data_IF_995727089402
#
_entry.id   IF_995727089402
#
_cell.length_a   1.000
_cell.length_b   1.000
_cell.length_c   1.000
_cell.angle_alpha   90.00
_cell.angle_beta   90.00
_cell.angle_gamma   90.00
#
_symmetry.space_group_name_H-M   'P 1'
#
loop_
_entity.id
_entity.type
_entity.pdbx_description
1 polymer ?
#
# COMPACT_ATOMS: atom_id res chain seq x y z
N UNK A 1 19.33 7.31 -7.93
CA UNK A 1 18.22 6.78 -7.42
C UNK A 1 17.90 6.38 -5.90
N UNK A 2 17.50 6.42 -5.18
CA UNK A 2 17.47 6.50 -3.73
C UNK A 2 16.44 5.63 -3.36
N UNK A 3 16.76 4.33 -3.16
CA UNK A 3 16.07 3.10 -2.56
C UNK A 3 14.92 3.16 -1.44
N UNK A 4 14.12 3.09 -1.99
CA UNK A 4 12.68 3.76 -0.62
C UNK A 4 12.64 1.89 -0.38
N UNK A 5 12.63 1.80 1.33
CA UNK A 5 12.08 0.31 1.91
C UNK A 5 10.58 0.95 2.59
N UNK A 6 10.18 -0.18 2.81
CA UNK A 6 8.41 -0.18 3.80
C UNK A 6 9.72 -0.36 5.25
N UNK A 7 9.14 0.93 6.14
CA UNK A 7 9.40 0.93 7.23
C UNK A 7 8.13 0.97 8.44
N UNK A 8 8.32 0.05 9.79
CA UNK A 8 7.15 -0.17 10.21
C UNK A 8 7.28 1.28 11.64
N UNK A 9 6.42 1.75 11.53
CA UNK A 9 6.33 2.90 12.73
C UNK A 9 5.01 2.91 13.71
N UNK A 10 5.42 2.94 14.63
CA UNK A 10 4.93 2.45 16.21
C UNK A 10 4.42 3.61 16.91
N UNK A 11 3.72 3.34 17.65
CA UNK A 11 3.08 4.55 18.97
C UNK A 11 4.71 5.16 19.35
N UNK A 12 5.21 4.08 19.93
CA UNK A 12 6.67 4.61 21.04
C UNK A 12 7.88 5.47 19.57
N UNK A 13 7.31 5.21 18.06
CA UNK A 13 8.24 6.20 17.23
C UNK A 13 8.10 7.23 17.35
N UNK A 14 6.71 7.58 17.62
CA UNK A 14 6.00 9.09 17.97
C UNK A 14 5.90 8.96 19.10
N UNK A 15 6.22 9.08 20.29
CA UNK A 15 6.00 9.12 21.25
C UNK A 15 4.25 9.47 21.52
N UNK A 16 3.35 8.71 21.23
CA UNK A 16 2.15 8.38 21.29
C UNK A 16 1.55 7.26 22.20
N UNK A 17 0.57 7.42 22.81
CA UNK A 17 -0.32 6.38 23.67
C UNK A 17 -0.76 5.39 22.55
N UNK A 18 -0.99 5.11 21.50
CA UNK A 18 -1.55 4.64 20.16
C UNK A 18 -1.07 5.44 18.85
N UNK A 19 -1.94 4.36 18.15
CA UNK A 19 -1.81 5.09 16.63
C UNK A 19 -3.34 4.90 16.61
N UNK A 20 -3.93 5.19 15.38
CA UNK A 20 -5.44 5.41 14.57
C UNK A 20 -4.96 5.46 13.17
N UNK A 21 -4.99 4.35 12.22
CA UNK A 21 -5.25 4.82 11.04
C UNK A 21 -6.44 5.95 10.11
N UNK A 22 -6.20 7.12 9.63
CA UNK A 22 -7.17 8.22 9.54
C UNK A 22 -8.22 7.56 8.46
N UNK A 23 -7.79 6.51 7.36
CA UNK A 23 -9.10 6.06 6.44
C UNK A 23 -9.69 5.07 6.97
N UNK A 24 -9.13 4.02 7.42
CA UNK A 24 -10.26 2.77 7.64
C UNK A 24 -10.58 3.10 9.49
N UNK A 25 -10.21 4.30 10.20
CA UNK A 25 -10.19 4.80 11.54
C UNK A 25 -10.07 3.78 12.77
N UNK A 26 -9.34 2.82 12.13
CA UNK A 26 -8.97 1.50 13.39
C UNK A 26 -7.73 1.70 13.99
N UNK A 27 -7.83 1.36 14.90
CA UNK A 27 -6.67 1.48 16.13
C UNK A 27 -5.86 0.37 16.06
N UNK A 28 -4.41 0.72 15.67
CA UNK A 28 -3.45 -0.18 15.28
C UNK A 28 -2.22 -0.14 15.90
N UNK A 29 -1.13 -1.16 15.91
CA UNK A 29 -0.05 -1.42 16.71
C UNK A 29 0.69 -0.89 15.79
N UNK A 30 0.66 -0.68 14.29
CA UNK A 30 1.63 -0.35 13.71
C UNK A 30 1.11 0.53 12.45
N UNK A 31 2.07 1.56 11.77
CA UNK A 31 1.33 2.21 11.10
C UNK A 31 3.05 1.81 9.69
N UNK A 32 2.88 1.76 8.45
CA UNK A 32 3.70 1.34 7.25
C UNK A 32 3.84 2.36 6.30
N UNK A 33 5.49 2.93 6.38
CA UNK A 33 5.78 4.21 5.31
C UNK A 33 6.83 3.33 4.51
N UNK A 34 6.47 3.68 3.09
CA UNK A 34 7.90 4.09 2.21
C UNK A 34 8.93 4.83 1.65
N UNK A 35 9.76 5.00 2.23
CA UNK A 35 10.68 5.93 2.52
C UNK A 35 12.22 5.43 2.37
N UNK A 36 13.27 6.27 2.46
CA UNK A 36 14.67 5.72 2.22
C UNK A 36 15.41 5.99 3.57
N UNK A 37 14.70 5.82 5.09
CA UNK A 37 15.23 5.85 6.15
C UNK A 37 14.07 5.52 7.05
N UNK A 38 14.15 5.14 8.47
CA UNK A 38 13.22 5.29 9.64
C UNK A 38 13.02 6.63 9.98
N UNK A 39 13.95 7.49 9.80
CA UNK A 39 13.59 9.28 10.61
C UNK A 39 12.38 9.59 9.42
N UNK A 40 13.41 9.65 7.94
CA UNK A 40 11.79 9.91 7.50
C UNK A 40 10.81 9.07 7.47
N UNK A 41 10.58 7.78 7.39
CA UNK A 41 9.09 7.24 7.39
C UNK A 41 8.97 7.24 9.03
N UNK A 42 8.85 8.00 10.17
CA UNK A 42 8.92 8.68 11.02
C UNK A 42 7.98 10.12 10.43
N UNK A 43 9.01 10.90 10.42
CA UNK A 43 8.12 12.34 9.84
C UNK A 43 7.00 12.21 8.89
N UNK A 44 7.41 11.29 7.89
CA UNK A 44 6.25 11.52 7.23
C UNK A 44 5.15 11.26 7.37
N UNK A 45 4.91 10.03 8.55
CA UNK A 45 3.69 9.72 9.38
C UNK A 45 3.41 10.59 10.50
N UNK A 46 4.23 11.51 10.95
CA UNK A 46 4.09 12.32 11.53
C UNK A 46 2.70 13.84 11.19
N UNK A 47 3.47 13.96 10.17
CA UNK A 47 3.02 14.97 8.66
C UNK A 47 1.61 14.66 8.38
N UNK A 48 1.47 13.27 8.31
CA UNK A 48 -0.32 12.57 8.04
C UNK A 48 0.16 12.48 6.51
N UNK A 49 1.59 12.62 5.83
CA UNK A 49 1.62 12.41 4.27
C UNK A 49 1.68 11.08 3.87
N UNK A 50 2.47 10.05 4.95
CA UNK A 50 2.31 8.62 5.09
C UNK A 50 1.69 7.30 6.33
N UNK A 51 1.94 6.42 5.91
CA UNK A 51 1.22 5.71 7.28
C UNK A 51 -0.05 4.81 6.66
N UNK A 52 0.12 3.88 6.19
CA UNK A 52 -1.27 2.57 5.99
C UNK A 52 -0.97 1.89 7.18
N UNK A 53 -2.03 1.40 7.53
CA UNK A 53 -2.48 0.05 8.36
C UNK A 53 -1.84 -0.72 7.91
N UNK A 54 -1.66 -2.55 8.52
CA UNK A 54 -1.50 -3.35 7.39
C UNK A 54 -2.41 -3.12 6.24
N UNK A 55 -3.60 -3.63 6.97
CA UNK A 55 -4.46 -4.06 5.55
C UNK A 55 -4.38 -2.96 4.30
N UNK A 56 -4.60 -1.98 4.93
CA UNK A 56 -4.28 -0.97 3.53
C UNK A 56 -2.86 -0.43 2.73
N UNK A 57 -2.21 -1.08 3.40
CA UNK A 57 -0.90 -1.43 2.45
C UNK A 57 -0.80 -2.49 1.97
N UNK A 58 -1.20 -3.46 1.97
CA UNK A 58 -1.34 -4.83 1.43
C UNK A 58 -2.59 -4.92 0.50
N UNK A 59 -3.43 -3.78 0.23
CA UNK A 59 -4.10 -3.80 -0.38
C UNK A 59 -3.43 -2.24 -1.87
N UNK A 60 -2.84 -1.44 -1.25
CA UNK A 60 -2.44 -0.88 -2.20
C UNK A 60 -0.93 -1.34 -2.83
N UNK A 61 -0.49 -2.38 -2.19
CA UNK A 61 0.19 -3.32 -3.14
C UNK A 61 0.05 -4.15 -3.50
N UNK A 62 -1.12 -4.63 -3.72
CA UNK A 62 -2.24 -6.20 -4.21
C UNK A 62 -2.18 -5.11 -5.61
N UNK A 63 -2.90 -3.72 -5.45
CA UNK A 63 -3.40 -2.63 -6.55
C UNK A 63 -2.00 -2.62 -7.35
N UNK A 64 -0.98 -1.56 -7.25
CA UNK A 64 0.21 -1.66 -7.55
C UNK A 64 0.75 -2.63 -8.79
N UNK A 65 0.66 -4.30 -7.71
CA UNK A 65 1.26 -5.51 -8.39
C UNK A 65 0.15 -5.45 -9.48
N UNK A 66 -1.23 -5.67 -9.19
CA UNK A 66 -2.07 -5.43 -10.49
C UNK A 66 -2.49 -4.86 -11.63
N UNK A 67 -1.75 -3.29 -11.32
CA UNK A 67 -1.50 -2.52 -12.32
C UNK A 67 -0.63 -2.40 -13.33
N UNK A 68 0.53 -3.21 -13.13
CA UNK A 68 1.53 -3.41 -13.64
C UNK A 68 1.41 -4.64 -14.03
N UNK A 69 0.89 -6.08 -13.68
CA UNK A 69 0.03 -7.15 -14.39
C UNK A 69 -0.36 -6.67 -15.60
N UNK A 70 -1.54 -6.33 -15.79
CA UNK A 70 -2.59 -5.66 -16.60
C UNK A 70 -1.72 -4.52 -17.14
N UNK A 71 -0.88 -3.85 -17.47
CA UNK A 71 0.04 -3.27 -18.26
C UNK A 71 0.92 -4.05 -19.29
N UNK A 72 1.60 -5.16 -18.44
CA UNK A 72 2.17 -6.29 -19.57
C UNK A 72 1.22 -7.00 -20.33
N UNK A 73 0.32 -7.17 -19.82
CA UNK A 73 -0.72 -8.11 -20.54
C UNK A 73 -1.48 -7.40 -21.56
N UNK A 74 -1.76 -5.82 -21.24
CA UNK A 74 -2.43 -5.01 -22.15
C UNK A 74 -1.57 -5.17 -24.04
N UNK A 75 -1.87 -5.34 -24.83
CA UNK A 75 -0.97 -5.59 -26.13
C UNK A 75 -0.70 -6.95 -26.20
N UNK A 76 -0.40 -7.86 -25.78
CA UNK A 76 -0.33 -9.43 -25.48
C UNK A 76 -1.83 -10.04 -25.89
N UNK A 77 -2.43 -10.06 -25.07
CA UNK A 77 -3.62 -10.33 -25.29
C UNK A 77 -4.96 -9.86 -25.44
N UNK A 78 -5.91 -10.60 -26.40
CA UNK A 78 -7.46 -10.11 -26.03
C UNK A 78 -7.89 -9.85 -25.20
N UNK A 79 -8.69 -8.35 -24.76
CA UNK A 79 -9.21 -7.80 -23.91
C UNK A 79 -10.94 -9.41 -23.18
N UNK A 80 -10.97 -9.81 -23.68
CA UNK A 80 -11.64 -10.59 -23.34
C UNK A 80 -11.41 -11.59 -22.81
N UNK A 81 -9.93 -11.91 -23.31
CA UNK A 81 -9.37 -13.58 -22.64
C UNK A 81 -9.06 -12.75 -20.88
N UNK A 82 -8.41 -11.43 -21.53
CA UNK A 82 -8.41 -10.65 -19.63
C UNK A 82 -9.22 -10.64 -18.69
N UNK A 83 -10.71 -10.62 -19.41
CA UNK A 83 -11.68 -10.26 -18.91
C UNK A 83 -12.09 -11.96 -17.82
N UNK A 84 -11.50 -13.04 -18.42
CA UNK A 84 -11.71 -13.98 -17.96
C UNK A 84 -11.41 -14.67 -16.92
N UNK A 85 -10.30 -13.80 -17.32
CA UNK A 85 -8.68 -14.24 -15.66
C UNK A 85 -9.16 -13.45 -14.67
N UNK A 86 -9.66 -12.12 -15.34
CA UNK A 86 -10.52 -11.70 -13.95
C UNK A 86 -11.34 -12.08 -13.23
N UNK A 87 -12.43 -12.03 -14.02
CA UNK A 87 -13.67 -13.25 -13.55
C UNK A 87 -13.46 -14.60 -12.54
N UNK A 88 -12.44 -15.28 -13.45
CA UNK A 88 -11.90 -16.47 -12.85
C UNK A 88 -11.06 -16.62 -11.25
N UNK A 89 -10.23 -15.18 -11.44
CA UNK A 89 -9.64 -15.38 -10.26
C UNK A 89 -10.47 -14.04 -9.19
N UNK A 90 -11.45 -13.52 -9.34
CA UNK A 90 -12.10 -13.06 -8.47
C UNK A 90 -11.66 -11.48 -7.87
N UNK A 91 -10.65 -11.22 -9.48
CA UNK A 91 -10.18 -9.66 -8.76
C UNK A 91 -10.52 -8.49 -10.08
N UNK A 92 -10.90 -7.45 -9.55
CA UNK A 92 -11.86 -6.35 -10.28
C UNK A 92 -10.67 -5.02 -10.52
N UNK A 93 -10.50 -5.39 -11.94
CA UNK A 93 -9.29 -3.60 -11.72
C UNK A 93 -9.99 -2.29 -12.09
N UNK A 94 -10.17 -2.00 -10.66
CA UNK A 94 -10.94 -0.58 -10.83
C UNK A 94 -10.18 0.44 -11.79
N UNK A 95 -11.39 0.91 -12.80
CA UNK A 95 -10.92 1.96 -13.83
C UNK A 95 -11.21 2.89 -13.45
#
# INVERSE_FOLDING_TARGET
MTRLRMFAVTARDLNRGGLKYNNCLWRVKTLYALASSKEEAVKLVEGGEAGLCGWCMCEAVAEGVGNRVKKEAEGKYPEEKLRRVEKRLGVYFNY
#
